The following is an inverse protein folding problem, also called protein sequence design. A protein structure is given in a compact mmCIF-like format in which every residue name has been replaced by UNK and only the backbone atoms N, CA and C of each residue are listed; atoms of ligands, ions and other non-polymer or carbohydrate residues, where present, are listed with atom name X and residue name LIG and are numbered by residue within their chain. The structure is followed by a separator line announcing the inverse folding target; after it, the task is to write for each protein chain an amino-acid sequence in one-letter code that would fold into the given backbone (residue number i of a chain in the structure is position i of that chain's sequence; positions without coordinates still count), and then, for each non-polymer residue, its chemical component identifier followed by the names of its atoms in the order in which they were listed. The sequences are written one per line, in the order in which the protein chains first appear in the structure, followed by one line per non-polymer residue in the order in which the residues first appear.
data_IF_073451840189
#
_entry.id   IF_073451840189
#
_cell.length_a   1.000
_cell.length_b   1.000
_cell.length_c   1.000
_cell.angle_alpha   90.00
_cell.angle_beta   90.00
_cell.angle_gamma   90.00
#
_symmetry.space_group_name_H-M   'P 1'
#
loop_
_entity.id
_entity.type
_entity.pdbx_description
1 polymer ?
#
# COMPACT_ATOMS: atom_id res chain seq x y z
N UNK A 1 -8.96 -49.05 44.32
CA UNK A 1 -9.32 -47.62 43.12
C UNK A 1 -8.52 -47.45 42.98
N UNK A 2 -7.52 -47.30 43.34
CA UNK A 2 -6.28 -46.09 42.78
C UNK A 2 -6.01 -46.21 41.50
N UNK A 3 -5.83 -47.65 40.47
CA UNK A 3 -5.75 -47.38 38.96
C UNK A 3 -6.67 -47.05 38.65
N UNK A 4 -7.91 -46.74 38.51
CA UNK A 4 -8.40 -45.09 37.88
C UNK A 4 -8.36 -43.95 37.94
N UNK A 5 -7.80 -43.77 39.04
CA UNK A 5 -7.57 -42.19 39.23
C UNK A 5 -6.12 -41.81 38.16
N UNK A 6 -4.95 -42.61 38.58
CA UNK A 6 -4.30 -42.58 37.88
C UNK A 6 -4.36 -42.42 36.18
N UNK A 7 -5.27 -43.45 35.95
CA UNK A 7 -5.43 -43.06 34.01
C UNK A 7 -6.46 -41.99 33.62
N UNK A 8 -6.61 -41.34 35.20
CA UNK A 8 -7.64 -39.83 34.11
C UNK A 8 -6.81 -38.96 34.49
N UNK A 9 -5.60 -38.58 35.16
CA UNK A 9 -4.75 -38.04 35.03
C UNK A 9 -3.99 -37.99 33.77
N UNK A 10 -3.25 -39.14 33.60
CA UNK A 10 -2.54 -39.54 32.20
C UNK A 10 -3.22 -38.63 30.97
N UNK A 11 -4.87 -38.85 30.70
CA UNK A 11 -5.46 -38.29 29.85
C UNK A 11 -5.43 -36.93 29.78
N UNK A 12 -5.66 -36.76 31.07
CA UNK A 12 -6.06 -34.55 31.37
C UNK A 12 -5.02 -34.43 30.61
N UNK A 13 -3.87 -34.47 31.04
CA UNK A 13 -1.93 -34.20 30.52
C UNK A 13 -2.25 -33.89 29.14
N UNK A 14 -2.12 -35.26 28.66
CA UNK A 14 -2.36 -35.72 27.04
C UNK A 14 -3.13 -34.93 26.10
N UNK A 15 -4.14 -33.98 26.83
CA UNK A 15 -5.43 -33.04 25.87
C UNK A 15 -4.75 -31.45 26.16
N UNK A 16 -4.27 -31.18 26.95
CA UNK A 16 -3.64 -30.21 27.13
C UNK A 16 -2.70 -29.13 26.19
N UNK A 17 -2.27 -29.72 24.94
CA UNK A 17 -1.16 -30.04 24.18
C UNK A 17 -1.01 -29.23 23.04
N UNK A 18 -2.31 -28.65 22.14
CA UNK A 18 -2.79 -28.39 21.18
C UNK A 18 -3.70 -27.26 20.78
N UNK A 19 -3.73 -26.21 21.77
CA UNK A 19 -4.32 -25.24 21.51
C UNK A 19 -3.53 -23.79 21.47
N UNK A 20 -2.57 -23.24 21.16
CA UNK A 20 -1.52 -22.60 20.56
C UNK A 20 -1.66 -22.33 18.98
N UNK A 21 -2.55 -22.05 18.43
CA UNK A 21 -2.60 -21.68 17.08
C UNK A 21 -2.37 -20.46 17.66
N UNK A 22 -1.04 -19.58 17.13
CA UNK A 22 -0.76 -18.16 17.15
C UNK A 22 -1.45 -17.80 16.14
N UNK A 23 -2.19 -16.72 16.22
CA UNK A 23 -3.33 -15.78 15.47
C UNK A 23 -1.63 -14.80 14.89
N UNK A 24 -0.66 -15.83 14.31
CA UNK A 24 -0.15 -14.55 13.75
C UNK A 24 -0.18 -13.56 12.74
N UNK A 25 0.05 -12.00 12.88
CA UNK A 25 -0.87 -11.21 11.98
C UNK A 25 -0.25 -11.49 10.98
N UNK A 26 -1.76 -12.42 10.09
CA UNK A 26 -1.57 -12.33 8.52
C UNK A 26 -0.60 -10.94 7.89
N UNK A 27 0.23 -10.79 7.52
CA UNK A 27 1.07 -10.10 6.93
C UNK A 27 0.16 -9.24 5.89
N UNK A 28 -0.02 -8.01 6.44
CA UNK A 28 -1.13 -7.25 5.68
C UNK A 28 -0.73 -6.96 4.16
N UNK A 29 -0.91 -8.26 3.26
CA UNK A 29 -0.71 -8.01 1.91
C UNK A 29 -1.57 -6.55 1.73
N UNK A 30 -0.63 -5.80 1.84
CA UNK A 30 -1.13 -4.58 1.58
C UNK A 30 -2.08 -4.76 -0.13
N UNK A 31 -3.10 -4.39 -0.15
CA UNK A 31 -3.91 -5.36 -1.35
C UNK A 31 -3.18 -4.39 -3.00
N UNK A 32 -2.99 -5.14 -3.92
CA UNK A 32 -2.79 -4.94 -4.91
C UNK A 32 -3.05 -4.13 -5.74
N UNK A 33 -4.35 -3.04 -5.12
CA UNK A 33 -4.96 -2.15 -5.65
C UNK A 33 -3.95 -1.08 -4.41
N UNK A 34 -3.83 -1.33 -3.44
CA UNK A 34 -3.21 0.06 -2.40
C UNK A 34 -1.72 -0.03 -2.53
N UNK A 35 -1.13 -0.79 -3.02
CA UNK A 35 0.69 -1.05 -3.73
C UNK A 35 0.35 -0.20 -4.70
N UNK A 36 -0.84 -0.35 -5.43
CA UNK A 36 -1.02 0.44 -7.37
C UNK A 36 -1.22 1.55 -6.41
N UNK A 37 -2.26 2.31 -6.17
CA UNK A 37 -1.92 3.97 -5.55
C UNK A 37 -1.19 4.54 -4.90
N UNK A 38 -0.43 3.33 -4.39
CA UNK A 38 0.56 3.97 -3.46
C UNK A 38 1.79 3.99 -4.35
N UNK A 39 1.75 3.10 -5.71
CA UNK A 39 2.62 3.81 -6.99
C UNK A 39 2.21 4.71 -7.28
N UNK A 40 0.87 5.04 -8.03
CA UNK A 40 0.39 6.17 -8.49
C UNK A 40 0.59 7.47 -7.90
N UNK A 41 0.95 7.47 -7.15
CA UNK A 41 0.74 8.74 -6.10
C UNK A 41 2.37 9.05 -5.69
N UNK A 42 3.15 7.96 -5.90
CA UNK A 42 4.42 8.50 -5.56
C UNK A 42 5.89 8.14 -6.31
N UNK A 43 5.40 8.09 -7.69
CA UNK A 43 6.17 7.64 -8.82
C UNK A 43 6.87 8.65 -9.10
N UNK A 44 7.74 9.15 -9.44
CA UNK A 44 8.85 10.24 -9.59
C UNK A 44 8.66 10.32 -10.93
N UNK A 45 8.34 9.50 -12.02
CA UNK A 45 8.44 9.15 -13.70
C UNK A 45 6.78 10.35 -13.89
N UNK A 46 6.27 9.60 -13.01
CA UNK A 46 4.97 10.26 -13.27
C UNK A 46 4.81 11.83 -12.63
N UNK A 47 5.63 12.44 -12.23
CA UNK A 47 5.36 13.40 -11.35
C UNK A 47 6.59 14.05 -12.47
N UNK A 48 7.21 13.84 -12.81
CA UNK A 48 8.35 14.53 -13.96
C UNK A 48 7.29 14.44 -14.78
N UNK A 49 6.82 13.92 -15.58
CA UNK A 49 6.13 14.09 -16.81
C UNK A 49 4.73 15.11 -16.99
N UNK A 50 4.47 15.11 -15.52
CA UNK A 50 3.24 15.93 -15.30
C UNK A 50 3.97 17.63 -15.49
N UNK A 51 4.77 17.67 -14.57
CA UNK A 51 5.93 18.80 -14.65
C UNK A 51 6.07 19.43 -16.05
N UNK A 52 7.10 17.93 -16.40
CA UNK A 52 6.84 19.14 -17.96
C UNK A 52 5.95 18.98 -19.03
N UNK A 53 4.84 19.02 -18.48
CA UNK A 53 3.64 18.96 -19.27
C UNK A 53 3.46 20.33 -18.90
N UNK A 54 3.42 20.31 -17.98
CA UNK A 54 2.86 21.85 -17.46
C UNK A 54 4.05 23.19 -17.28
N UNK A 55 4.99 22.87 -18.03
CA UNK A 55 5.98 23.54 -18.40
C UNK A 55 5.79 23.65 -19.92
N UNK A 56 5.68 22.64 -20.46
CA UNK A 56 5.63 22.89 -21.83
C UNK A 56 3.89 23.84 -22.14
N UNK A 57 3.13 23.52 -21.27
CA UNK A 57 1.78 24.37 -21.66
C UNK A 57 1.53 25.62 -21.92
N UNK A 58 2.48 26.72 -21.36
CA UNK A 58 2.79 27.74 -21.60
C UNK A 58 3.07 28.34 -23.07
N UNK A 59 3.91 27.30 -23.78
CA UNK A 59 4.32 27.42 -24.97
C UNK A 59 3.40 28.12 -25.39
N UNK A 60 2.20 27.47 -25.81
CA UNK A 60 1.13 27.79 -27.03
C UNK A 60 0.29 29.35 -26.40
N UNK A 61 0.09 29.87 -25.33
CA UNK A 61 -0.13 31.16 -25.10
C UNK A 61 0.85 32.04 -25.29
N UNK A 62 2.18 31.61 -25.09
CA UNK A 62 3.26 32.42 -25.47
C UNK A 62 3.44 32.75 -27.00
N UNK A 63 3.48 31.52 -28.01
CA UNK A 63 3.50 31.63 -29.31
C UNK A 63 2.22 32.59 -30.20
N UNK A 64 1.67 32.62 -29.15
CA UNK A 64 -0.05 33.03 -29.56
C UNK A 64 -0.30 34.72 -29.28
N UNK A 65 0.72 35.04 -28.58
CA UNK A 65 0.96 36.31 -27.66
C UNK A 65 1.87 36.97 -28.10
N UNK A 66 2.57 36.67 -29.34
CA UNK A 66 3.66 37.08 -30.14
C UNK A 66 2.75 36.91 -31.58
N UNK A 67 1.96 36.79 -32.06
CA UNK A 67 0.69 37.42 -32.71
C UNK A 67 -0.44 38.57 -32.60
N UNK A 68 -0.14 38.80 -31.46
CA UNK A 68 -0.78 40.12 -31.09
C UNK A 68 0.04 41.38 -30.93
N UNK A 69 -0.44 42.47 -31.17
CA UNK A 69 -0.07 43.74 -31.33
C UNK A 69 0.63 44.37 -29.97
N UNK A 70 2.36 44.74 -29.63
CA UNK A 70 2.85 44.79 -28.15
C UNK A 70 2.95 46.13 -28.48
N UNK A 71 1.89 46.57 -27.09
CA UNK A 71 1.44 48.14 -27.00
C UNK A 71 2.09 48.37 -25.80
N UNK A 72 3.63 48.36 -25.77
CA UNK A 72 4.81 48.99 -25.16
C UNK A 72 5.21 50.32 -25.51
N UNK A 73 4.68 51.12 -23.97
CA UNK A 73 4.50 52.81 -24.43
C UNK A 73 5.92 53.65 -24.42
#
# INVERSE_FOLDING_TARGET
MLRKLSLVVAVSLASSGLTWAADLPLPTKTGLLNVYQQAVDNNADLAASRADYDARKEAVPQARAGLLPNISG
#
